data_IF_734244118574
#
_entry.id   IF_734244118574
#
_cell.length_a   1.000
_cell.length_b   1.000
_cell.length_c   1.000
_cell.angle_alpha   90.00
_cell.angle_beta   90.00
_cell.angle_gamma   90.00
#
_symmetry.space_group_name_H-M   'P 1'
#
loop_
_entity.id
_entity.type
_entity.pdbx_description
1 polymer ?
#
# COMPACT_ATOMS: atom_id res chain seq x y z
N UNK A 1 28.26 -19.15 0.00
CA UNK A 1 27.65 -17.62 -1.06
C UNK A 1 26.29 -16.67 -0.29
N UNK A 2 26.92 -15.21 0.75
CA UNK A 2 26.07 -14.15 1.29
C UNK A 2 24.95 -13.76 0.33
N UNK A 3 23.90 -13.07 1.19
CA UNK A 3 23.25 -12.38 0.67
C UNK A 3 24.68 -11.02 0.45
N UNK A 4 24.31 -10.25 -1.00
CA UNK A 4 25.19 -9.50 -1.40
C UNK A 4 24.56 -7.85 -0.22
N UNK A 5 23.05 -7.87 0.13
CA UNK A 5 23.08 -6.73 1.27
C UNK A 5 23.77 -7.12 2.42
N UNK A 6 23.83 -6.30 3.51
CA UNK A 6 24.38 -6.15 4.78
C UNK A 6 24.13 -5.10 5.17
N UNK A 7 23.30 -5.64 6.74
CA UNK A 7 23.43 -4.34 7.42
C UNK A 7 24.36 -3.53 7.97
N UNK A 8 24.59 -2.20 7.82
CA UNK A 8 25.60 -1.45 8.60
C UNK A 8 25.63 -1.61 9.82
N UNK A 9 26.73 -1.61 10.96
CA UNK A 9 26.72 -2.32 12.01
C UNK A 9 26.72 -3.80 12.49
N UNK A 10 26.48 -4.79 10.91
CA UNK A 10 26.80 -5.74 11.87
C UNK A 10 25.42 -6.67 11.71
N UNK A 11 25.93 -7.36 12.54
CA UNK A 11 24.87 -8.83 12.70
C UNK A 11 23.68 -8.18 14.01
N UNK A 12 24.24 -7.19 14.97
CA UNK A 12 23.12 -6.91 15.68
C UNK A 12 21.95 -6.65 15.70
N UNK A 13 21.48 -6.28 14.53
CA UNK A 13 19.80 -5.46 14.50
C UNK A 13 19.34 -6.69 13.71
N UNK A 14 19.97 -7.82 13.23
CA UNK A 14 19.28 -8.89 12.71
C UNK A 14 18.83 -9.49 14.49
N UNK A 15 19.24 -9.70 15.30
CA UNK A 15 19.03 -10.64 16.41
C UNK A 15 17.85 -9.53 17.67
N UNK A 16 18.12 -8.37 17.50
CA UNK A 16 17.56 -7.30 18.48
C UNK A 16 16.25 -6.80 17.58
N UNK A 17 16.33 -6.69 16.02
CA UNK A 17 14.72 -6.88 15.63
C UNK A 17 13.45 -7.21 15.95
N UNK A 18 12.33 -7.29 15.95
CA UNK A 18 11.34 -8.12 16.26
C UNK A 18 10.72 -7.85 14.67
N UNK A 19 10.85 -7.15 14.22
CA UNK A 19 10.30 -7.43 12.45
C UNK A 19 11.39 -7.20 11.75
N UNK A 20 11.54 -7.53 10.99
CA UNK A 20 12.59 -7.88 9.66
C UNK A 20 11.82 -7.59 8.14
N UNK A 21 11.41 -6.95 7.42
CA UNK A 21 11.14 -6.88 6.24
C UNK A 21 12.10 -6.40 4.81
N UNK A 22 11.83 -7.29 3.48
CA UNK A 22 12.51 -6.80 2.71
C UNK A 22 12.00 -6.15 1.84
N UNK A 23 12.22 -5.52 1.19
CA UNK A 23 11.46 -4.22 0.03
C UNK A 23 12.14 -4.05 -1.49
N UNK A 24 11.65 -4.90 -2.02
CA UNK A 24 11.35 -4.71 -3.45
C UNK A 24 11.16 -4.61 -4.49
N UNK A 25 11.29 -3.28 -5.51
CA UNK A 25 10.66 -2.59 -6.38
C UNK A 25 11.24 -3.84 -7.38
N UNK A 26 9.43 -4.54 -7.66
CA UNK A 26 8.84 -5.11 -9.14
C UNK A 26 9.24 -4.58 -10.36
N UNK A 27 8.22 -3.46 -10.33
CA UNK A 27 8.24 -2.70 -11.74
C UNK A 27 8.19 -0.94 -11.52
N UNK A 28 7.70 -0.24 -12.89
CA UNK A 28 7.66 0.59 -12.79
C UNK A 28 5.77 0.85 -13.85
N UNK A 29 5.32 1.48 -12.48
CA UNK A 29 3.88 1.94 -13.74
C UNK A 29 3.96 2.93 -14.12
N UNK A 30 3.51 3.27 -15.34
CA UNK A 30 3.52 4.20 -16.17
C UNK A 30 2.09 4.41 -16.51
N UNK A 31 1.74 5.69 -16.98
CA UNK A 31 0.73 6.27 -16.97
C UNK A 31 1.26 6.98 -18.44
N UNK A 32 0.56 6.47 -19.72
CA UNK A 32 1.52 6.79 -21.01
C UNK A 32 2.99 6.53 -21.61
N UNK A 33 2.88 7.93 -20.92
CA UNK A 33 5.27 7.79 -21.14
C UNK A 33 5.53 7.92 -20.10
N UNK A 34 5.18 8.62 -18.85
CA UNK A 34 5.41 9.03 -17.82
C UNK A 34 5.49 7.84 -16.39
N UNK A 35 6.45 7.65 -15.96
CA UNK A 35 6.15 7.00 -14.46
C UNK A 35 5.68 7.08 -13.32
N UNK A 36 4.51 7.05 -13.04
CA UNK A 36 3.63 7.88 -12.47
C UNK A 36 4.02 6.96 -10.86
N UNK A 37 4.66 5.64 -10.68
CA UNK A 37 4.32 5.11 -9.68
C UNK A 37 5.73 3.76 -10.11
N UNK A 38 5.68 2.92 -8.62
CA UNK A 38 6.17 1.82 -8.83
C UNK A 38 5.51 0.93 -7.81
N UNK A 39 5.77 -0.63 -8.54
CA UNK A 39 5.13 -1.71 -8.22
C UNK A 39 6.05 -2.55 -7.51
N UNK A 40 5.31 -2.53 -6.02
CA UNK A 40 6.52 -3.02 -5.19
C UNK A 40 6.24 -4.83 -4.25
N UNK A 41 7.69 -5.02 -3.83
CA UNK A 41 7.46 -6.50 -3.18
C UNK A 41 7.48 -6.12 -1.77
N UNK A 42 6.82 -6.37 -0.31
CA UNK A 42 7.29 -6.72 0.79
C UNK A 42 7.29 -8.03 1.00
N UNK A 43 8.21 -8.54 1.60
CA UNK A 43 8.90 -9.79 2.03
C UNK A 43 9.01 -10.37 3.57
N UNK A 44 8.44 -10.38 4.52
CA UNK A 44 8.43 -10.44 5.78
C UNK A 44 9.26 -11.73 5.95
N UNK A 45 11.06 -11.20 6.59
CA UNK A 45 12.16 -12.21 6.38
C UNK A 45 12.04 -12.30 8.01
N UNK A 46 11.18 -11.98 8.96
CA UNK A 46 11.50 -12.36 10.16
C UNK A 46 10.33 -11.34 10.94
N UNK A 47 9.76 -12.17 11.84
CA UNK A 47 8.71 -11.38 13.27
C UNK A 47 8.40 -12.32 14.44
N UNK A 48 8.65 -11.77 15.16
CA UNK A 48 8.74 -12.24 16.34
C UNK A 48 6.90 -12.24 16.98
N UNK A 49 6.16 -11.26 16.73
CA UNK A 49 4.44 -11.32 16.59
C UNK A 49 3.50 -12.08 15.92
N UNK A 50 4.15 -12.63 14.88
CA UNK A 50 3.07 -13.00 13.77
C UNK A 50 3.85 -14.33 13.16
N UNK A 51 3.43 -14.78 12.53
CA UNK A 51 3.71 -15.76 11.63
C UNK A 51 4.60 -14.93 10.32
N UNK A 52 6.14 -15.67 10.03
CA UNK A 52 7.06 -14.96 9.10
C UNK A 52 6.72 -15.19 7.63
N UNK A 53 7.41 -14.75 6.98
CA UNK A 53 7.57 -15.90 5.53
C UNK A 53 6.31 -14.98 4.38
N UNK A 54 5.49 -14.18 4.85
CA UNK A 54 4.53 -13.56 4.14
C UNK A 54 4.77 -12.27 3.11
N UNK A 55 4.60 -12.44 2.20
CA UNK A 55 4.84 -11.81 0.91
C UNK A 55 3.67 -10.94 0.50
N UNK A 56 3.74 -9.74 0.18
CA UNK A 56 2.54 -9.12 -0.56
C UNK A 56 3.02 -8.13 -1.49
N UNK A 57 2.16 -7.67 -2.65
CA UNK A 57 2.78 -6.48 -3.72
C UNK A 57 1.87 -5.60 -3.69
N UNK A 58 2.07 -4.47 -3.69
CA UNK A 58 0.94 -3.15 -3.49
C UNK A 58 2.07 -2.05 -4.86
N UNK A 59 1.02 -1.13 -5.30
CA UNK A 59 1.17 0.12 -5.99
C UNK A 59 1.45 1.30 -4.93
N UNK A 60 2.50 1.58 -5.40
CA UNK A 60 3.21 3.33 -4.71
C UNK A 60 3.39 4.03 -5.75
N UNK A 61 2.28 4.97 -5.58
CA UNK A 61 2.22 6.29 -6.74
C UNK A 61 2.80 7.44 -6.14
N UNK A 62 3.16 8.03 -6.70
CA UNK A 62 4.13 9.41 -6.32
C UNK A 62 3.30 10.00 -6.08
N UNK A 63 3.80 11.11 -4.97
CA UNK A 63 3.18 12.21 -4.42
C UNK A 63 1.46 11.58 -3.22
N UNK A 64 0.80 10.54 -4.19
CA UNK A 64 -0.09 9.89 -3.33
C UNK A 64 0.12 8.70 -2.42
N UNK A 65 1.21 8.12 -2.43
CA UNK A 65 1.60 6.85 -1.39
C UNK A 65 1.03 5.32 -2.02
N UNK A 66 0.43 4.51 -1.08
CA UNK A 66 0.10 3.43 -1.44
C UNK A 66 -1.18 3.70 -1.98
N UNK A 67 -1.66 2.97 -3.09
CA UNK A 67 -2.32 3.06 -4.08
C UNK A 67 -3.56 1.97 -3.55
N UNK A 68 -4.65 2.54 -2.57
CA UNK A 68 -5.60 1.96 -1.77
C UNK A 68 -6.55 1.32 -2.96
N UNK A 69 -7.28 2.22 -3.71
CA UNK A 69 -7.83 1.67 -4.87
C UNK A 69 -7.50 0.57 -5.30
N UNK A 70 -6.50 0.35 -6.29
CA UNK A 70 -5.59 -0.55 -6.81
C UNK A 70 -5.63 -1.75 -6.11
N UNK A 71 -5.42 -1.91 -4.69
CA UNK A 71 -5.98 -2.90 -3.60
C UNK A 71 -6.52 -3.67 -3.49
N UNK A 72 -8.07 -2.55 -3.24
CA UNK A 72 -9.52 -3.28 -2.69
C UNK A 72 -9.82 -3.73 -4.11
N UNK A 73 -9.07 -3.43 -5.38
CA UNK A 73 -9.84 -4.33 -7.06
C UNK A 73 -9.23 -5.30 -6.94
N UNK A 74 -8.11 -5.75 -6.69
CA UNK A 74 -7.14 -7.05 -6.93
C UNK A 74 -7.55 -8.16 -5.59
N UNK A 75 -7.63 -7.21 -4.38
CA UNK A 75 -7.57 -8.09 -3.10
C UNK A 75 -9.35 -8.46 -3.19
N UNK A 76 -10.58 -7.69 -4.12
CA UNK A 76 -11.52 -8.05 -4.52
C UNK A 76 -11.94 -9.25 -5.28
N UNK A 77 -10.93 -8.96 -6.29
CA UNK A 77 -11.13 -10.50 -7.54
C UNK A 77 -10.77 -11.44 -6.97
N UNK A 78 -9.48 -11.75 -5.99
CA UNK A 78 -8.79 -12.82 -5.39
C UNK A 78 -9.75 -13.31 -3.94
N UNK A 79 -10.90 -12.51 -3.39
CA UNK A 79 -11.83 -12.65 -2.07
C UNK A 79 -13.00 -13.06 -3.15
N UNK A 80 -13.22 -12.92 -4.79
CA UNK A 80 -14.51 -13.34 -5.01
C UNK A 80 -15.84 -12.24 -4.81
N UNK A 81 -15.26 -11.04 -4.37
CA UNK A 81 -16.15 -9.94 -3.56
C UNK A 81 -16.84 -8.90 -5.42
N UNK A 82 -15.30 -8.91 -6.02
CA UNK A 82 -15.43 -8.29 -7.49
C UNK A 82 -15.23 -9.07 -8.67
N UNK A 83 -16.28 -9.29 -9.36
CA UNK A 83 -16.12 -9.84 -10.39
C UNK A 83 -15.07 -9.37 -11.84
N UNK A 84 -14.42 -10.50 -12.27
CA UNK A 84 -13.67 -9.74 -13.34
C UNK A 84 -13.90 -10.28 -14.32
N UNK A 85 -14.51 -10.40 -15.85
CA UNK A 85 -14.79 -10.25 -17.02
C UNK A 85 -14.36 -9.83 -18.11
N UNK A 86 -12.53 -10.51 -18.41
CA UNK A 86 -11.87 -9.85 -19.22
C UNK A 86 -11.64 -8.65 -19.01
N UNK A 87 -11.61 -7.41 -19.43
CA UNK A 87 -11.30 -5.95 -19.22
C UNK A 87 -11.85 -5.69 -17.61
N UNK A 88 -13.05 -6.08 -17.88
CA UNK A 88 -14.72 -5.15 -17.39
C UNK A 88 -14.15 -6.08 -15.93
N UNK A 89 -14.48 -5.04 -14.73
CA UNK A 89 -14.79 -5.42 -13.17
C UNK A 89 -16.31 -4.60 -13.66
N UNK A 90 -17.17 -5.60 -12.04
CA UNK A 90 -18.13 -5.31 -11.63
C UNK A 90 -18.25 -5.81 -10.65
N UNK A 91 -19.32 -5.43 -9.47
CA UNK A 91 -19.85 -5.22 -7.82
C UNK A 91 -21.45 -5.83 -8.21
N UNK A 92 -21.48 -7.03 -7.93
CA UNK A 92 -22.76 -7.34 -8.08
C UNK A 92 -23.43 -7.21 -9.35
N UNK A 93 -24.35 -6.56 -9.74
CA UNK A 93 -24.82 -6.02 -10.76
C UNK A 93 -24.11 -4.93 -11.70
N UNK A 94 -23.69 -4.27 -10.88
CA UNK A 94 -23.02 -2.96 -11.37
C UNK A 94 -21.60 -2.86 -11.70
N UNK A 95 -21.64 -1.96 -12.50
CA UNK A 95 -20.33 -2.04 -13.64
C UNK A 95 -19.37 -1.16 -13.12
N UNK A 96 -17.86 -1.56 -12.25
CA UNK A 96 -17.15 -0.91 -12.08
C UNK A 96 -16.43 0.07 -12.93
N UNK A 97 -15.79 -0.23 -13.77
CA UNK A 97 -15.31 0.01 -15.12
C UNK A 97 -14.66 -0.92 -16.25
N UNK A 98 -14.14 -0.66 -17.26
CA UNK A 98 -13.36 -1.02 -18.10
C UNK A 98 -12.17 -0.79 -18.18
N UNK A 99 -10.82 -1.58 -17.28
CA UNK A 99 -9.92 -1.65 -17.14
C UNK A 99 -8.98 -0.95 -15.77
N UNK A 100 -8.45 -1.39 -15.13
CA UNK A 100 -8.14 -1.46 -13.78
C UNK A 100 -8.18 0.47 -13.65
N UNK A 101 -7.24 0.94 -14.34
CA UNK A 101 -7.13 2.44 -13.71
C UNK A 101 -8.75 3.13 -13.91
N UNK A 102 -9.48 2.96 -14.88
CA UNK A 102 -10.50 3.16 -14.93
C UNK A 102 -11.60 2.81 -13.63
N UNK A 103 -11.49 1.93 -13.31
CA UNK A 103 -12.18 1.00 -12.04
C UNK A 103 -11.72 1.29 -10.65
N UNK A 104 -10.38 2.30 -10.52
CA UNK A 104 -9.96 2.86 -9.68
C UNK A 104 -10.04 4.29 -8.98
N UNK A 105 -10.25 4.89 -10.34
CA UNK A 105 -11.49 6.29 -10.55
C UNK A 105 -12.67 6.15 -9.76
N UNK A 106 -13.34 5.04 -10.67
CA UNK A 106 -14.86 4.71 -10.33
C UNK A 106 -14.83 4.78 -9.00
N UNK A 107 -14.06 3.91 -8.32
CA UNK A 107 -13.74 3.69 -6.74
C UNK A 107 -13.58 5.20 -6.01
N UNK A 108 -12.47 5.73 -6.57
CA UNK A 108 -12.36 7.23 -5.98
C UNK A 108 -13.63 8.49 -5.68
N UNK A 109 -14.61 8.15 -7.28
CA UNK A 109 -16.05 9.31 -7.08
C UNK A 109 -16.99 8.51 -6.28
N UNK A 110 -16.67 7.15 -5.88
CA UNK A 110 -17.44 6.27 -4.96
C UNK A 110 -17.67 5.40 -3.63
N UNK A 111 -17.01 6.37 -2.88
CA UNK A 111 -16.42 6.03 -1.95
C UNK A 111 -17.18 5.40 -0.83
N UNK A 112 -18.70 5.34 -1.10
CA UNK A 112 -19.39 4.38 -0.43
C UNK A 112 -19.37 2.84 -0.63
N UNK A 113 -18.98 2.46 -1.99
CA UNK A 113 -19.30 1.23 -2.54
C UNK A 113 -17.54 0.94 -2.33
N UNK A 114 -16.81 1.29 -2.37
CA UNK A 114 -15.39 1.21 -2.00
C UNK A 114 -15.19 0.79 -0.60
N UNK A 115 -15.87 1.43 0.69
CA UNK A 115 -15.88 1.03 1.94
C UNK A 115 -16.58 -0.07 2.19
N UNK A 116 -17.89 -0.64 1.03
CA UNK A 116 -18.83 -2.09 1.49
C UNK A 116 -17.92 -2.85 1.00
N UNK A 117 -16.92 -2.71 -0.88
CA UNK A 117 -15.97 -3.47 -0.99
C UNK A 117 -14.86 -4.32 0.03
N UNK A 118 -14.43 -2.68 0.85
CA UNK A 118 -13.50 -3.00 2.10
C UNK A 118 -13.73 -4.29 2.98
N UNK A 119 -15.28 -3.88 3.63
CA UNK A 119 -15.37 -4.51 4.55
C UNK A 119 -15.99 -5.97 4.29
N UNK A 120 -16.41 -6.32 3.25
CA UNK A 120 -16.80 -7.51 2.36
C UNK A 120 -15.29 -8.71 2.31
N UNK A 121 -14.20 -7.52 2.27
CA UNK A 121 -12.72 -8.25 1.92
C UNK A 121 -12.40 -8.72 3.44
N UNK A 122 -12.32 -7.56 4.15
CA UNK A 122 -12.05 -8.01 5.75
C UNK A 122 -12.77 -9.07 6.27
N UNK A 123 -14.08 -8.85 6.46
CA UNK A 123 -15.08 -10.36 6.50
C UNK A 123 -14.33 -11.35 5.96
N UNK A 124 -14.27 -11.75 4.77
CA UNK A 124 -13.78 -12.91 3.73
C UNK A 124 -12.33 -13.45 4.64
N UNK A 125 -11.26 -12.29 5.57
CA UNK A 125 -10.28 -12.37 6.04
C UNK A 125 -10.56 -12.75 7.47
N UNK A 126 -11.14 -12.22 7.48
CA UNK A 126 -11.46 -13.00 9.29
C UNK A 126 -11.15 -11.67 9.89
N UNK A 127 -11.23 -10.47 9.18
CA UNK A 127 -10.75 -8.98 10.04
C UNK A 127 -11.71 -8.87 10.05
N UNK A 128 -12.78 -8.73 11.62
CA UNK A 128 -14.29 -7.98 11.62
C UNK A 128 -13.41 -7.12 12.35
N UNK A 129 -13.42 -5.51 12.16
CA UNK A 129 -13.59 -4.71 13.00
C UNK A 129 -14.37 -4.46 13.65
N UNK A 130 -15.06 -4.69 14.88
CA UNK A 130 -16.17 -3.51 15.53
C UNK A 130 -16.12 -2.12 15.58
N UNK A 131 -16.36 -1.37 14.22
CA UNK A 131 -16.75 0.12 13.96
C UNK A 131 -17.18 0.47 15.33
N UNK A 132 -18.07 0.14 15.98
CA UNK A 132 -18.60 0.88 17.53
C UNK A 132 -17.83 1.09 18.69
N UNK A 133 -16.47 0.04 18.70
CA UNK A 133 -15.63 0.90 19.65
C UNK A 133 -14.36 1.65 18.97
N UNK A 134 -14.10 1.85 17.81
CA UNK A 134 -13.24 2.79 17.09
C UNK A 134 -14.58 4.35 17.50
N UNK A 135 -15.02 4.25 18.23
CA UNK A 135 -16.43 5.93 18.50
C UNK A 135 -14.98 7.42 18.22
N UNK A 136 -13.76 7.59 17.74
CA UNK A 136 -13.48 8.55 17.57
C UNK A 136 -13.15 8.72 15.79
N UNK A 137 -13.46 10.03 15.92
CA UNK A 137 -13.56 10.88 13.97
C UNK A 137 -12.26 9.81 13.48
N UNK A 138 -12.94 9.59 12.12
CA UNK A 138 -11.77 9.37 10.98
C UNK A 138 -11.36 10.36 10.57
N UNK A 139 -11.69 11.65 11.31
CA UNK A 139 -10.81 13.17 10.69
C UNK A 139 -9.70 13.17 11.41
N UNK A 140 -9.66 12.57 12.14
CA UNK A 140 -8.09 13.27 13.25
C UNK A 140 -7.13 12.02 12.74
N UNK A 141 -7.30 10.64 11.95
CA UNK A 141 -6.36 9.96 11.51
C UNK A 141 -5.96 10.56 10.17
N UNK A 142 -6.46 10.65 9.58
CA UNK A 142 -6.51 11.72 7.76
C UNK A 142 -5.55 12.83 8.16
N UNK A 143 -5.69 13.89 9.45
CA UNK A 143 -5.25 14.61 9.88
C UNK A 143 -3.28 14.26 10.34
N UNK A 144 -3.39 13.88 11.01
CA UNK A 144 -2.21 13.47 11.58
C UNK A 144 -1.39 12.40 10.57
N UNK A 145 -1.85 11.81 9.44
CA UNK A 145 -1.18 11.61 8.17
C UNK A 145 -0.98 13.11 7.55
N UNK A 146 -1.12 13.96 7.41
CA UNK A 146 -1.35 14.80 6.39
C UNK A 146 0.52 15.63 6.59
N UNK A 147 1.35 15.23 5.88
CA UNK A 147 2.68 15.48 6.52
C UNK A 147 2.62 17.08 6.06
N UNK A 148 3.25 18.28 6.75
CA UNK A 148 2.63 19.20 6.64
C UNK A 148 3.49 19.62 5.57
N UNK A 149 2.84 20.51 4.02
CA UNK A 149 3.73 20.89 3.14
C UNK A 149 5.15 21.43 3.60
N UNK A 150 5.36 21.72 4.35
CA UNK A 150 6.67 22.63 4.93
C UNK A 150 7.28 21.84 5.70
N UNK A 151 7.44 20.75 5.53
CA UNK A 151 8.30 19.60 6.51
C UNK A 151 9.37 19.11 5.12
N UNK A 152 9.84 19.48 4.28
CA UNK A 152 11.18 20.07 3.68
C UNK A 152 12.28 19.77 4.76
N UNK A 153 12.57 18.57 4.30
CA UNK A 153 14.29 18.75 5.76
C UNK A 153 15.03 19.91 4.70
N UNK A 154 15.45 20.85 5.60
CA UNK A 154 16.50 21.76 5.40
C UNK A 154 17.64 20.87 4.49
N UNK A 155 17.74 21.22 3.49
CA UNK A 155 19.54 20.57 2.72
C UNK A 155 20.26 20.91 3.31
N UNK A 156 21.21 20.19 3.66
CA UNK A 156 22.43 20.67 4.78
C UNK A 156 23.17 21.21 3.17
N UNK A 157 23.07 22.63 2.97
CA UNK A 157 24.04 23.62 2.32
C UNK A 157 25.51 23.02 3.19
N UNK A 158 25.89 22.43 2.34
CA UNK A 158 27.78 22.04 3.08
C UNK A 158 28.34 23.73 1.75
N UNK A 159 28.14 25.03 2.77
CA UNK A 159 29.04 26.14 2.41
C UNK A 159 30.30 25.02 2.34
N UNK A 160 31.19 25.14 1.41
CA UNK A 160 32.45 25.24 1.09
C UNK A 160 33.50 26.49 2.02
N UNK A 161 33.94 26.04 2.92
CA UNK A 161 34.93 27.23 3.18
C UNK A 161 36.41 26.93 2.87
N UNK A 162 36.74 27.86 1.92
CA UNK A 162 37.90 28.35 1.34
C UNK A 162 39.09 28.42 2.33
N UNK A 163 40.04 27.76 2.57
CA UNK A 163 40.84 28.48 3.61
C UNK A 163 42.51 27.63 3.36
#
# INVERSE_FOLDING_TARGET
FGSPETTTGGNALKFYSSVRLDIRRIGSIKDRDEVVGNATRVKVVKNKVAPPFRQVEFDIMYGEGISKMGELIDLGVAAGVVNKSGAWFSYGDERIGQGRENAKQFLRDNTAMALEIEDKIRASHGLEFDMEAAGGGDSDILEACAVPKDAYWPCLSFSGAKG
#
